data_IF_888220155885
#
_entry.id   IF_888220155885
#
_cell.length_a   1.000
_cell.length_b   1.000
_cell.length_c   1.000
_cell.angle_alpha   90.00
_cell.angle_beta   90.00
_cell.angle_gamma   90.00
#
_symmetry.space_group_name_H-M   'P 1'
#
loop_
_entity.id
_entity.type
_entity.pdbx_description
1 polymer ?
#
# COMPACT_ATOMS: atom_id res chain seq x y z
N UNK A 1 -30.86 -0.51 5.83
CA UNK A 1 -30.21 -0.93 6.55
C UNK A 1 -28.69 -1.56 5.93
N UNK A 2 -27.62 -1.35 6.37
CA UNK A 2 -26.14 -1.59 5.57
C UNK A 2 -25.50 -2.88 6.26
N UNK A 3 -25.02 -3.80 5.68
CA UNK A 3 -24.62 -5.21 6.04
C UNK A 3 -22.84 -4.81 5.71
N UNK A 4 -22.31 -4.71 6.87
CA UNK A 4 -20.94 -4.86 7.20
C UNK A 4 -20.28 -5.27 6.07
N UNK A 5 -19.94 -6.71 5.58
CA UNK A 5 -19.75 -7.38 4.49
C UNK A 5 -20.11 -8.60 4.60
N UNK A 6 -19.90 -9.77 3.26
CA UNK A 6 -19.66 -11.01 3.79
C UNK A 6 -19.47 -11.63 4.17
N UNK A 7 -18.70 -11.23 5.51
CA UNK A 7 -18.29 -11.95 6.27
C UNK A 7 -18.25 -12.02 7.71
N UNK A 8 -19.14 -10.96 7.92
CA UNK A 8 -20.16 -10.92 9.12
C UNK A 8 -21.30 -10.36 8.80
N UNK A 9 -22.81 -11.20 10.10
CA UNK A 9 -23.99 -10.35 9.96
C UNK A 9 -24.36 -9.05 10.23
N UNK A 10 -23.08 -8.66 11.08
CA UNK A 10 -23.91 -7.00 11.61
C UNK A 10 -24.46 -5.94 10.52
N UNK A 11 -25.06 -5.39 11.21
CA UNK A 11 -26.12 -4.44 10.50
C UNK A 11 -25.53 -3.29 11.04
N UNK A 12 -25.43 -2.12 10.25
CA UNK A 12 -25.63 -0.79 11.41
C UNK A 12 -26.70 -0.11 10.63
N UNK A 13 -27.20 1.13 10.90
CA UNK A 13 -27.79 2.26 10.17
C UNK A 13 -26.99 3.15 9.45
N UNK A 14 -27.31 3.60 7.91
CA UNK A 14 -25.94 3.98 6.85
C UNK A 14 -25.62 5.28 7.34
N UNK A 15 -26.29 6.10 8.27
CA UNK A 15 -24.97 6.89 9.08
C UNK A 15 -24.78 6.36 10.19
N UNK A 16 -24.94 6.01 10.52
CA UNK A 16 -23.89 5.29 11.77
C UNK A 16 -22.78 4.79 10.65
N UNK A 17 -22.90 4.09 10.31
CA UNK A 17 -22.04 3.60 9.07
C UNK A 17 -20.60 4.25 8.72
N UNK A 18 -21.67 5.74 8.49
CA UNK A 18 -20.63 6.81 7.53
C UNK A 18 -20.14 7.73 8.62
N UNK A 19 -20.66 7.84 9.48
CA UNK A 19 -20.22 8.77 10.87
C UNK A 19 -18.69 8.09 11.32
N UNK A 20 -18.85 6.65 11.29
CA UNK A 20 -17.56 5.62 12.20
C UNK A 20 -16.49 5.76 11.04
N UNK A 21 -16.66 5.60 10.15
CA UNK A 21 -15.98 5.18 8.73
C UNK A 21 -15.41 7.02 8.45
N UNK A 22 -15.74 7.89 9.01
CA UNK A 22 -15.73 9.33 8.42
C UNK A 22 -14.65 9.72 9.71
N UNK A 23 -14.84 9.04 11.49
CA UNK A 23 -14.31 9.06 12.50
C UNK A 23 -12.57 8.39 12.26
N UNK A 24 -13.09 6.93 11.73
CA UNK A 24 -11.69 5.97 11.45
C UNK A 24 -10.82 7.01 10.47
N UNK A 25 -10.96 7.75 9.68
CA UNK A 25 -10.22 8.19 8.64
C UNK A 25 -9.66 9.18 9.37
N UNK A 26 -10.83 10.10 9.93
CA UNK A 26 -10.14 11.25 10.78
C UNK A 26 -8.65 10.91 11.44
N UNK A 27 -8.73 9.78 11.93
CA UNK A 27 -7.84 9.06 13.23
C UNK A 27 -6.88 8.84 12.26
N UNK A 28 -6.74 8.33 11.05
CA UNK A 28 -5.40 7.88 10.14
C UNK A 28 -5.56 6.80 10.02
N UNK A 29 -6.79 6.33 10.49
CA UNK A 29 -6.77 4.36 10.44
C UNK A 29 -7.22 4.18 9.00
N UNK A 30 -6.79 3.77 7.87
CA UNK A 30 -7.12 3.18 6.77
C UNK A 30 -7.91 1.51 6.52
N UNK A 31 -6.99 0.63 7.42
CA UNK A 31 -7.69 -0.45 7.65
C UNK A 31 -8.95 -0.81 8.44
N UNK A 32 -10.49 -0.49 8.35
CA UNK A 32 -10.99 0.07 8.87
C UNK A 32 -11.70 -1.44 9.04
N UNK A 33 -12.08 -1.85 10.55
CA UNK A 33 -12.92 -3.17 10.91
C UNK A 33 -14.28 -2.43 11.26
N UNK A 34 -14.92 -3.87 10.92
CA UNK A 34 -16.65 -3.98 11.87
C UNK A 34 -16.62 -2.81 13.21
N UNK A 35 -17.36 -2.37 13.76
CA UNK A 35 -17.26 -1.59 14.54
C UNK A 35 -17.83 -2.67 15.85
N UNK A 36 -17.66 -3.50 15.71
CA UNK A 36 -18.25 -4.91 16.66
C UNK A 36 -16.46 -6.00 17.39
N UNK A 37 -16.39 -5.05 18.68
CA UNK A 37 -15.11 -5.50 19.35
C UNK A 37 -14.69 -6.75 18.95
N UNK A 38 -15.46 -7.63 19.40
CA UNK A 38 -15.09 -8.99 18.85
C UNK A 38 -15.27 -10.22 17.14
N UNK A 39 -15.38 -8.47 15.85
CA UNK A 39 -15.26 -8.87 14.97
C UNK A 39 -14.23 -8.68 13.86
N UNK A 40 -13.37 -9.50 13.34
CA UNK A 40 -12.07 -9.00 12.69
C UNK A 40 -12.45 -8.85 11.18
N UNK A 41 -14.16 -8.88 10.65
CA UNK A 41 -14.17 -8.73 9.53
C UNK A 41 -14.08 -6.93 9.31
N UNK A 42 -13.32 -6.91 8.01
CA UNK A 42 -12.58 -5.36 7.38
C UNK A 42 -14.33 -4.86 6.66
N UNK A 43 -14.38 -3.91 6.74
CA UNK A 43 -14.76 -2.63 5.59
C UNK A 43 -14.24 -2.98 4.42
N UNK A 44 -14.85 -3.09 3.06
CA UNK A 44 -14.64 -2.80 1.86
C UNK A 44 -14.57 -1.13 1.45
N UNK A 45 -13.90 -0.61 0.85
CA UNK A 45 -14.74 0.75 0.65
C UNK A 45 -15.27 1.11 -0.51
N UNK A 46 -15.58 -0.43 -1.56
CA UNK A 46 -15.87 -0.12 -2.21
C UNK A 46 -17.79 -0.42 -2.47
N UNK A 47 -17.78 -1.33 -1.00
CA UNK A 47 -19.32 -1.59 -0.63
C UNK A 47 -20.01 -0.61 0.22
N UNK A 48 -18.91 0.70 0.45
CA UNK A 48 -19.08 1.63 1.83
C UNK A 48 -19.68 3.31 0.50
N UNK A 49 -19.22 2.95 -0.54
CA UNK A 49 -18.85 4.21 -1.52
C UNK A 49 -20.32 4.69 -1.65
N UNK A 50 -21.50 4.32 -1.76
CA UNK A 50 -22.96 4.87 -1.93
C UNK A 50 -23.15 5.44 -0.42
N UNK A 51 -22.54 5.33 0.45
CA UNK A 51 -23.29 6.09 1.80
C UNK A 51 -22.61 7.20 2.36
N UNK A 52 -21.02 6.75 2.18
CA UNK A 52 -20.22 7.83 2.54
C UNK A 52 -20.28 9.31 1.43
N UNK A 53 -20.02 10.09 2.03
CA UNK A 53 -19.29 11.48 1.33
C UNK A 53 -18.41 11.38 0.14
N UNK A 54 -18.53 11.92 -1.04
CA UNK A 54 -17.45 12.00 -1.85
C UNK A 54 -16.28 12.01 -1.39
N UNK A 55 -16.25 13.16 -0.47
CA UNK A 55 -14.73 13.31 -0.90
C UNK A 55 -13.98 12.69 1.29
N UNK A 56 -15.13 11.85 1.94
CA UNK A 56 -14.45 11.17 2.72
C UNK A 56 -14.06 9.41 2.04
N UNK A 57 -14.79 9.23 0.83
CA UNK A 57 -14.31 8.06 0.20
C UNK A 57 -12.94 8.28 -0.86
N UNK A 58 -12.92 9.87 -1.20
CA UNK A 58 -11.74 10.04 -1.71
C UNK A 58 -10.29 10.15 -0.54
N UNK A 59 -10.60 10.43 0.27
CA UNK A 59 -9.79 10.69 1.56
C UNK A 59 -9.21 8.99 1.89
N UNK A 60 -10.54 8.29 1.73
CA UNK A 60 -10.09 6.93 2.56
C UNK A 60 -9.26 6.42 1.61
N UNK A 61 -9.45 6.27 0.70
CA UNK A 61 -8.40 5.71 -1.11
C UNK A 61 -7.36 6.10 -0.84
N UNK A 62 -6.92 7.61 -0.66
CA UNK A 62 -5.66 8.25 -0.52
C UNK A 62 -4.84 7.66 0.83
N UNK A 63 -5.50 7.20 1.46
CA UNK A 63 -5.36 7.04 2.78
C UNK A 63 -4.74 5.48 2.61
N UNK A 64 -5.70 4.59 2.02
CA UNK A 64 -5.48 3.13 1.91
C UNK A 64 -3.91 3.02 0.85
N UNK A 65 -3.89 4.12 -0.18
CA UNK A 65 -2.73 4.16 -0.92
C UNK A 65 -1.39 4.49 -0.39
N UNK A 66 -1.56 5.30 0.87
CA UNK A 66 -0.19 5.77 1.83
C UNK A 66 -0.02 4.74 2.56
N UNK A 67 -1.25 3.99 2.91
CA UNK A 67 -0.57 2.63 3.57
C UNK A 67 -0.01 1.57 2.59
N UNK A 68 -0.17 1.16 1.57
CA UNK A 68 -0.17 0.50 1.05
C UNK A 68 1.57 0.71 0.81
N UNK A 69 1.64 2.31 0.35
CA UNK A 69 3.08 2.97 0.38
C UNK A 69 4.22 2.39 1.67
N UNK A 70 3.66 2.81 2.78
CA UNK A 70 4.30 2.81 4.20
C UNK A 70 4.14 1.18 4.44
N UNK A 71 4.11 0.59 4.08
CA UNK A 71 4.15 -1.47 4.01
C UNK A 71 4.81 -1.37 3.11
N UNK A 72 5.11 -0.91 2.36
CA UNK A 72 6.32 -1.27 0.94
C UNK A 72 7.56 -0.58 1.30
N UNK A 73 8.92 -1.19 1.03
CA UNK A 73 10.16 -0.83 1.07
C UNK A 73 10.41 0.17 0.15
N UNK A 74 10.32 1.24 0.19
CA UNK A 74 11.03 2.22 -0.67
C UNK A 74 12.03 2.25 -1.33
N UNK A 75 12.34 2.26 -2.50
CA UNK A 75 14.11 2.03 -3.08
C UNK A 75 14.51 2.76 -4.05
N UNK A 76 15.88 3.45 -4.18
CA UNK A 76 16.32 4.53 -4.69
C UNK A 76 16.72 3.60 -5.76
N UNK A 77 17.01 4.35 -7.23
CA UNK A 77 18.07 3.30 -8.35
C UNK A 77 19.43 4.51 -7.64
N UNK A 78 20.12 3.08 -7.60
CA UNK A 78 21.82 4.28 -7.15
C UNK A 78 22.71 4.56 -8.05
N UNK A 79 22.17 4.71 -9.53
CA UNK A 79 22.22 5.41 -10.67
C UNK A 79 22.09 6.53 -10.32
N UNK A 80 22.84 7.77 -10.05
CA UNK A 80 22.94 8.97 -10.07
C UNK A 80 21.69 9.82 -11.19
N UNK A 81 22.36 9.20 -12.80
CA UNK A 81 21.43 9.79 -13.98
C UNK A 81 19.99 9.00 -14.10
N UNK A 82 19.39 7.83 -13.49
CA UNK A 82 18.54 7.19 -13.02
C UNK A 82 17.75 8.25 -12.07
N UNK A 83 17.88 7.66 -10.86
CA UNK A 83 17.46 7.88 -9.70
C UNK A 83 16.26 7.47 -9.23
N UNK A 84 15.60 6.40 -10.45
CA UNK A 84 14.19 6.20 -10.16
C UNK A 84 13.62 5.55 -8.88
N UNK A 85 12.37 5.87 -8.45
CA UNK A 85 11.81 5.38 -7.14
C UNK A 85 10.91 4.36 -7.58
N UNK A 86 11.28 3.07 -6.81
CA UNK A 86 10.32 2.00 -6.90
C UNK A 86 10.20 1.60 -5.59
N UNK A 87 8.93 0.72 -5.33
CA UNK A 87 8.35 0.17 -4.37
C UNK A 87 8.35 -1.35 -3.91
N UNK A 88 8.48 -2.09 -3.11
CA UNK A 88 8.56 -3.55 -2.90
C UNK A 88 6.81 -3.45 -2.31
N UNK A 89 6.49 -4.43 -2.92
CA UNK A 89 5.29 -4.76 -2.33
C UNK A 89 5.02 -5.82 -1.33
N UNK A 90 6.22 -6.71 -1.54
CA UNK A 90 5.85 -7.98 -0.94
C UNK A 90 6.73 -8.40 0.25
N UNK A 91 7.59 -7.64 0.82
CA UNK A 91 8.12 -7.82 2.42
C UNK A 91 9.15 -8.37 2.27
N UNK A 92 9.71 -9.30 1.50
CA UNK A 92 10.44 -10.30 1.71
C UNK A 92 12.07 -9.18 1.33
N UNK A 93 13.07 -9.93 1.79
CA UNK A 93 14.23 -9.09 1.48
C UNK A 93 15.04 -9.79 -0.11
N UNK A 94 14.49 -8.23 -1.22
CA UNK A 94 15.37 -8.65 -1.90
C UNK A 94 16.78 -8.15 -1.92
N UNK A 95 17.42 -8.92 -2.52
CA UNK A 95 18.89 -8.41 -2.60
C UNK A 95 19.10 -7.99 -4.05
N UNK A 96 18.91 -8.73 -5.10
CA UNK A 96 19.18 -8.22 -6.67
C UNK A 96 17.70 -7.77 -6.76
N UNK A 97 17.70 -6.37 -7.74
CA UNK A 97 16.82 -5.89 -8.66
C UNK A 97 17.48 -5.39 -9.66
N UNK A 98 16.71 -5.42 -11.17
CA UNK A 98 16.97 -4.74 -12.40
C UNK A 98 15.79 -3.65 -11.95
N UNK A 99 16.50 -2.10 -12.18
CA UNK A 99 15.39 -1.01 -12.51
C UNK A 99 14.77 -1.02 -13.94
N UNK A 100 13.31 -1.10 -13.25
CA UNK A 100 12.78 -1.04 -15.04
C UNK A 100 12.75 0.01 -15.55
N UNK A 101 12.98 1.57 -15.06
CA UNK A 101 13.48 2.80 -15.53
C UNK A 101 14.89 2.89 -16.57
N UNK A 102 16.07 2.19 -15.73
CA UNK A 102 17.40 2.07 -16.84
C UNK A 102 18.02 0.85 -17.43
N UNK A 103 17.03 -0.57 -16.53
CA UNK A 103 17.50 -1.76 -16.90
C UNK A 103 18.80 -2.05 -16.37
N UNK A 104 18.84 -1.46 -15.67
CA UNK A 104 20.57 -1.85 -14.11
C UNK A 104 20.55 -2.45 -13.38
N UNK A 105 21.44 -3.24 -13.26
CA UNK A 105 21.10 -4.55 -12.56
C UNK A 105 21.58 -3.37 -10.65
N UNK A 106 21.20 -3.35 -10.00
CA UNK A 106 21.35 -3.29 -7.94
C UNK A 106 20.99 -4.13 -7.30
N UNK A 107 22.51 -3.60 -6.40
CA UNK A 107 22.00 -4.12 -4.87
C UNK A 107 20.83 -3.42 -3.84
N UNK A 108 19.40 -3.99 -3.56
CA UNK A 108 18.46 -3.47 -2.80
C UNK A 108 18.68 -3.74 -1.48
N UNK A 109 19.74 -4.07 -1.00
CA UNK A 109 20.55 -4.37 0.79
C UNK A 109 21.46 -3.33 0.39
N UNK A 110 22.27 -3.20 -0.73
CA UNK A 110 23.44 -2.47 -0.07
C UNK A 110 23.00 -0.68 -0.88
N UNK A 111 22.40 -0.75 -1.39
CA UNK A 111 22.19 0.47 -2.22
C UNK A 111 23.19 1.37 -3.23
N UNK A 112 23.46 0.13 -4.14
CA UNK A 112 25.07 0.47 -4.87
C UNK A 112 24.60 -0.58 -6.40
N UNK A 113 25.85 -0.10 -7.45
CA UNK A 113 25.56 -1.13 -8.64
C UNK A 113 25.95 -2.33 -7.99
N UNK A 114 25.09 -3.32 -8.70
CA UNK A 114 25.45 -4.70 -8.62
C UNK A 114 26.50 -5.12 -8.17
N UNK A 115 26.81 -6.03 -7.28
CA UNK A 115 28.37 -6.60 -6.81
C UNK A 115 27.95 -7.91 -6.41
N UNK A 116 28.89 -8.96 -6.47
CA UNK A 116 28.98 -10.11 -6.19
C UNK A 116 29.73 -9.85 -4.74
N UNK A 117 29.10 -10.28 -3.34
CA UNK A 117 29.68 -10.16 -1.73
C UNK A 117 29.92 -11.30 -1.71
N UNK A 118 30.96 -11.97 -1.15
CA UNK A 118 31.40 -13.29 -0.66
C UNK A 118 30.32 -13.88 0.69
N UNK A 119 29.42 -13.78 0.75
CA UNK A 119 28.40 -14.26 0.95
C UNK A 119 27.13 -14.91 0.73
N UNK A 120 27.07 -15.84 0.30
CA UNK A 120 26.06 -16.80 -0.14
C UNK A 120 25.36 -16.81 -1.22
N UNK A 121 25.30 -17.20 -2.15
CA UNK A 121 24.36 -17.39 -3.21
C UNK A 121 22.65 -17.52 -2.87
N UNK A 122 22.16 -16.28 -3.16
CA UNK A 122 20.49 -16.78 -2.95
C UNK A 122 20.41 -16.04 -3.88
N UNK A 123 20.16 -16.81 -5.41
CA UNK A 123 19.20 -16.11 -6.60
C UNK A 123 18.22 -16.12 -6.50
N UNK A 124 17.63 -15.09 -5.81
CA UNK A 124 16.14 -14.39 -6.04
C UNK A 124 16.32 -13.05 -6.52
N UNK A 125 16.38 -13.30 -7.73
CA UNK A 125 16.00 -12.07 -9.32
C UNK A 125 14.42 -11.55 -9.03
N UNK A 126 14.06 -10.27 -8.60
CA UNK A 126 12.35 -9.95 -8.74
C UNK A 126 12.54 -8.88 -9.66
N UNK A 127 11.30 -8.40 -9.95
CA UNK A 127 11.33 -7.51 -10.54
C UNK A 127 10.31 -6.39 -9.87
N UNK A 128 11.12 -5.25 -9.35
CA UNK A 128 10.57 -4.10 -9.17
C UNK A 128 9.54 -3.54 -9.68
N UNK A 129 8.43 -2.51 -8.92
CA UNK A 129 8.09 -1.77 -9.93
C UNK A 129 8.18 -0.24 -9.67
N UNK A 130 8.43 0.61 -10.85
CA UNK A 130 8.83 2.06 -10.35
C UNK A 130 7.51 2.84 -10.08
N UNK A 131 7.36 3.21 -9.55
CA UNK A 131 6.53 4.53 -8.82
C UNK A 131 6.87 5.45 -9.91
N UNK A 132 6.29 5.89 -10.84
CA UNK A 132 6.04 7.40 -11.70
C UNK A 132 5.61 8.02 -10.76
N UNK A 133 5.75 9.14 -10.17
CA UNK A 133 5.05 10.25 -9.37
C UNK A 133 4.15 10.93 -10.25
N UNK A 134 2.81 10.74 -9.81
CA UNK A 134 1.41 11.05 -10.09
C UNK A 134 1.44 12.76 -9.60
N UNK A 135 2.35 13.49 -9.73
CA UNK A 135 1.95 15.04 -9.28
C UNK A 135 2.95 15.80 -10.19
N UNK A 136 2.32 15.68 -11.66
CA UNK A 136 2.44 16.97 -12.28
C UNK A 136 1.38 16.39 -13.41
N UNK A 137 0.20 16.98 -12.94
CA UNK A 137 -1.10 17.81 -13.57
C UNK A 137 -2.24 18.67 -12.97
#
# INVERSE_FOLDING_TARGET
MFKTTTKCTHSYCNACIASYIASKIQDSVSKIKCPDMNCEAVLEPHLCHEIIPKQVFARWKNALSKALIFGSKIFYCPYKDCAAVMVDDNGEIVKESECPNCHRLFCCQCNVSWHVGLGWIVRSFRDLVVVRDREKI
#
